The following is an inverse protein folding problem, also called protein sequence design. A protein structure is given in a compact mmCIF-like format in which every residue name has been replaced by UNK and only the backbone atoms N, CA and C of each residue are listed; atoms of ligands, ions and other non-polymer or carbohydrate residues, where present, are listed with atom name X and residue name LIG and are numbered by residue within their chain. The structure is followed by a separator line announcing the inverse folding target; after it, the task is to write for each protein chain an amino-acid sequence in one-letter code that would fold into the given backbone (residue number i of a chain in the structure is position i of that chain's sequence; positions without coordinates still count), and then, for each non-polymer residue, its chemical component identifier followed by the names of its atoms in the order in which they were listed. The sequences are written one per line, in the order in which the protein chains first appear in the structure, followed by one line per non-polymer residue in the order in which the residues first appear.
data_IF_617746430197
#
_entry.id   IF_617746430197
#
_cell.length_a   1.000
_cell.length_b   1.000
_cell.length_c   1.000
_cell.angle_alpha   90.00
_cell.angle_beta   90.00
_cell.angle_gamma   90.00
#
_symmetry.space_group_name_H-M   'P 1'
#
loop_
_entity.id
_entity.type
_entity.pdbx_description
1 polymer ?
#
# COMPACT_ATOMS: atom_id res chain seq x y z
N UNK A 1 17.00 30.15 25.69
CA UNK A 1 16.09 29.71 24.32
C UNK A 1 16.70 28.81 23.26
N UNK A 2 17.86 29.77 22.99
CA UNK A 2 18.63 28.53 21.74
C UNK A 2 18.87 27.02 22.27
N UNK A 3 19.76 26.91 23.68
CA UNK A 3 19.87 25.49 24.10
C UNK A 3 19.46 24.18 24.08
N UNK A 4 17.91 24.45 24.42
CA UNK A 4 17.19 24.04 24.55
C UNK A 4 16.31 23.56 23.03
N UNK A 5 16.29 24.11 22.17
CA UNK A 5 15.80 23.81 21.00
C UNK A 5 16.52 23.37 19.84
N UNK A 6 18.35 23.04 20.10
CA UNK A 6 19.35 21.82 19.34
C UNK A 6 19.22 21.63 19.94
N UNK A 7 18.80 21.13 22.06
CA UNK A 7 18.53 19.57 22.36
C UNK A 7 17.47 18.93 21.64
N UNK A 8 16.33 19.53 21.38
CA UNK A 8 15.41 18.69 20.82
C UNK A 8 15.31 18.43 19.64
N UNK A 9 16.22 19.49 18.75
CA UNK A 9 16.17 19.00 17.42
C UNK A 9 17.09 17.75 17.63
N UNK A 10 18.56 17.59 18.34
CA UNK A 10 19.11 16.48 18.26
C UNK A 10 18.28 15.20 19.07
N UNK A 11 17.45 15.49 20.25
CA UNK A 11 16.83 14.02 20.49
C UNK A 11 15.81 13.55 19.00
N UNK A 12 15.15 14.62 18.17
CA UNK A 12 14.36 14.29 17.48
C UNK A 12 14.93 13.52 16.36
N UNK A 13 16.24 14.06 16.23
CA UNK A 13 17.38 13.19 14.92
C UNK A 13 17.51 11.35 15.38
N UNK A 14 17.43 11.67 16.38
CA UNK A 14 17.97 10.05 17.22
C UNK A 14 16.54 9.10 16.92
N UNK A 15 16.05 9.70 17.93
CA UNK A 15 14.58 9.30 18.18
C UNK A 15 13.83 9.08 16.99
N UNK A 16 13.70 9.16 15.97
CA UNK A 16 12.72 8.81 15.01
C UNK A 16 12.98 7.86 14.43
N UNK A 17 14.20 7.95 13.64
CA UNK A 17 14.83 6.80 13.09
C UNK A 17 14.85 5.36 14.25
N UNK A 18 14.88 5.78 15.25
CA UNK A 18 15.03 4.73 15.95
C UNK A 18 13.73 3.94 16.42
N UNK A 19 12.92 4.80 16.24
CA UNK A 19 11.05 4.74 16.31
C UNK A 19 10.60 3.51 14.99
N UNK A 20 11.15 4.48 13.60
CA UNK A 20 10.78 4.06 12.22
C UNK A 20 11.45 2.50 12.03
N UNK A 21 12.96 1.99 13.22
CA UNK A 21 13.28 0.63 13.16
C UNK A 21 12.30 -0.36 13.97
N UNK A 22 11.76 -0.46 15.12
CA UNK A 22 10.96 -0.90 15.90
C UNK A 22 9.14 -1.10 15.39
N UNK A 23 9.03 0.03 14.56
CA UNK A 23 7.46 -0.14 14.00
C UNK A 23 6.70 -1.41 13.42
N UNK A 24 8.03 -1.41 12.49
CA UNK A 24 7.85 -2.37 11.57
C UNK A 24 7.20 -2.38 10.06
N UNK A 25 7.84 -2.32 8.99
CA UNK A 25 7.05 -2.15 7.99
C UNK A 25 5.77 -2.73 7.56
N UNK A 26 4.89 -2.36 7.27
CA UNK A 26 3.38 -2.82 6.44
C UNK A 26 3.84 -3.57 5.65
N UNK A 27 3.49 -4.86 5.21
CA UNK A 27 3.18 -5.85 3.88
C UNK A 27 2.63 -4.76 2.55
N UNK A 28 3.34 -4.18 1.96
CA UNK A 28 2.48 -3.94 0.58
C UNK A 28 1.97 -4.44 -0.38
N UNK A 29 0.16 -4.11 -0.11
CA UNK A 29 -0.38 -4.85 -1.08
C UNK A 29 -0.38 -4.61 -2.38
N UNK A 30 -0.17 -5.45 -3.51
CA UNK A 30 0.46 -4.55 -4.71
C UNK A 30 -0.26 -5.20 -5.77
N UNK A 31 -1.51 -5.90 -5.25
CA UNK A 31 -2.48 -6.57 -6.19
C UNK A 31 -3.50 -6.16 -6.55
N UNK A 32 -4.02 -5.67 -7.57
CA UNK A 32 -5.70 -5.06 -8.12
C UNK A 32 -5.33 -4.98 -9.67
N UNK A 33 -7.02 -4.04 -9.78
CA UNK A 33 -7.52 -4.11 -11.21
C UNK A 33 -7.96 -2.64 -11.23
N UNK A 34 -7.61 -2.52 -13.22
CA UNK A 34 -8.54 -1.69 -13.41
C UNK A 34 -9.71 -1.04 -13.34
N UNK A 35 -10.69 -0.15 -12.54
CA UNK A 35 -11.94 -0.29 -12.13
C UNK A 35 -12.13 1.27 -12.95
N UNK A 36 -11.54 1.91 -13.21
CA UNK A 36 -12.33 2.86 -14.54
C UNK A 36 -10.82 3.50 -15.15
N UNK A 37 -10.98 3.49 -16.72
CA UNK A 37 -12.29 2.96 -17.37
C UNK A 37 -11.98 1.19 -17.02
N UNK A 38 -13.41 0.46 -16.70
CA UNK A 38 -13.52 -0.92 -16.19
C UNK A 38 -12.50 -1.95 -17.31
N UNK A 39 -11.13 -2.52 -16.79
CA UNK A 39 -10.88 -3.52 -17.76
C UNK A 39 -11.09 -4.50 -17.51
N UNK A 40 -10.55 -5.42 -18.40
CA UNK A 40 -11.86 -6.72 -18.62
C UNK A 40 -12.03 -8.30 -17.55
N UNK A 41 -10.50 -7.46 -16.98
CA UNK A 41 -10.71 -8.60 -15.11
C UNK A 41 -12.03 -7.52 -14.22
N UNK A 42 -12.40 -6.60 -14.34
CA UNK A 42 -13.52 -5.75 -13.45
C UNK A 42 -14.77 -5.99 -14.14
N UNK A 43 -14.81 -6.27 -15.69
CA UNK A 43 -15.84 -6.53 -16.06
C UNK A 43 -16.18 -8.10 -15.95
N UNK A 44 -15.48 -9.39 -15.81
CA UNK A 44 -15.21 -10.11 -14.99
C UNK A 44 -16.10 -10.06 -13.98
N UNK A 45 -15.46 -9.48 -12.64
CA UNK A 45 -16.01 -9.65 -11.31
C UNK A 45 -17.51 -9.01 -11.40
N UNK A 46 -17.72 -7.92 -12.69
CA UNK A 46 -19.07 -7.07 -12.26
C UNK A 46 -20.16 -8.41 -12.98
N UNK A 47 -19.36 -9.86 -13.59
CA UNK A 47 -20.58 -10.63 -14.70
C UNK A 47 -21.33 -9.96 -15.87
N UNK A 48 -20.74 -8.64 -16.16
CA UNK A 48 -20.54 -8.84 -17.85
C UNK A 48 -20.00 -9.51 -18.54
N UNK A 49 -18.94 -10.23 -18.67
CA UNK A 49 -18.62 -11.47 -19.22
C UNK A 49 -17.95 -12.37 -18.65
N UNK A 50 -18.47 -13.64 -19.27
CA UNK A 50 -18.00 -14.60 -18.80
C UNK A 50 -16.60 -15.15 -18.87
N UNK A 51 -15.79 -15.38 -17.51
CA UNK A 51 -14.20 -15.39 -17.44
C UNK A 51 -14.17 -16.47 -16.22
N UNK A 52 -15.05 -17.92 -16.17
CA UNK A 52 -14.56 -18.51 -15.24
C UNK A 52 -13.68 -17.94 -13.86
N UNK A 53 -12.82 -18.96 -13.25
CA UNK A 53 -12.53 -18.98 -12.00
C UNK A 53 -12.02 -16.82 -11.56
N UNK A 54 -11.75 -16.38 -12.92
CA UNK A 54 -11.21 -14.91 -11.94
C UNK A 54 -12.32 -13.99 -12.25
N UNK A 55 -13.17 -14.13 -11.81
CA UNK A 55 -14.37 -13.63 -11.71
C UNK A 55 -14.61 -13.43 -10.12
N UNK A 56 -13.62 -13.86 -9.68
CA UNK A 56 -13.69 -14.12 -8.03
C UNK A 56 -12.34 -13.28 -7.47
N UNK A 57 -11.25 -13.39 -7.95
CA UNK A 57 -10.51 -12.54 -8.02
C UNK A 57 -9.91 -11.78 -9.19
N UNK A 58 -10.56 -10.48 -9.26
CA UNK A 58 -10.04 -9.63 -10.38
C UNK A 58 -8.92 -9.30 -10.33
N UNK A 59 -7.74 -9.16 -8.98
CA UNK A 59 -6.94 -8.47 -8.52
C UNK A 59 -5.62 -9.73 -9.04
N UNK A 60 -5.91 -10.88 -9.22
CA UNK A 60 -4.84 -12.30 -9.42
C UNK A 60 -4.67 -12.83 -10.46
N UNK A 61 -4.39 -11.33 -11.70
CA UNK A 61 -3.62 -11.80 -13.21
C UNK A 61 -2.15 -10.75 -13.13
N UNK A 62 -1.33 -11.98 -12.28
CA UNK A 62 0.35 -11.61 -12.24
C UNK A 62 0.88 -12.66 -13.13
N UNK A 63 1.89 -12.10 -13.60
CA UNK A 63 3.08 -13.21 -14.51
C UNK A 63 4.01 -12.93 -14.45
#
# INVERSE_FOLDING_TARGET
MHAKRKFAIGAGAVLAPALALTLGASTASAHGYISDPPSRQAQCAAGTVSCGDITYEPQSVEG
#
